data_IF_237213306408
#
_entry.id   IF_237213306408
#
_cell.length_a   1.000
_cell.length_b   1.000
_cell.length_c   1.000
_cell.angle_alpha   90.00
_cell.angle_beta   90.00
_cell.angle_gamma   90.00
#
_symmetry.space_group_name_H-M   'P 1'
#
loop_
_entity.id
_entity.type
_entity.pdbx_description
1 polymer ?
#
# COMPACT_ATOMS: atom_id res chain seq x y z
N UNK A 1 7.89 12.12 17.86
CA UNK A 1 7.94 12.05 15.86
C UNK A 1 6.81 11.29 15.69
N UNK A 2 5.73 12.37 15.54
CA UNK A 2 4.48 11.89 14.89
C UNK A 2 4.73 10.85 13.54
N UNK A 3 3.82 9.45 13.90
CA UNK A 3 4.10 8.35 13.44
C UNK A 3 3.50 8.28 11.88
N UNK A 4 4.28 7.81 10.43
CA UNK A 4 3.03 7.71 9.60
C UNK A 4 2.07 6.47 9.25
N UNK A 5 0.45 6.94 9.32
CA UNK A 5 0.18 6.36 9.25
C UNK A 5 -0.53 5.90 8.34
N UNK A 6 -0.32 4.39 7.97
CA UNK A 6 -0.19 3.47 6.61
C UNK A 6 -1.50 2.39 6.58
N UNK A 7 -2.05 2.63 5.19
CA UNK A 7 -2.96 1.93 4.92
C UNK A 7 -2.15 0.63 4.24
N UNK A 8 -2.55 -0.53 4.61
CA UNK A 8 -2.14 -1.99 3.45
C UNK A 8 -3.36 -2.66 2.38
N UNK A 9 -3.45 -2.31 1.20
CA UNK A 9 -4.15 -3.16 0.23
C UNK A 9 -3.44 -4.18 -0.51
N UNK A 10 -4.05 -5.46 0.29
CA UNK A 10 -3.48 -6.93 -0.08
C UNK A 10 -2.29 -7.91 1.07
N UNK A 11 -3.76 -8.04 1.86
CA UNK A 11 -3.33 -8.87 3.18
C UNK A 11 -2.34 -9.80 3.18
N UNK A 12 -2.29 -10.42 1.77
CA UNK A 12 -1.66 -11.52 2.29
C UNK A 12 0.27 -10.76 1.43
N UNK A 13 0.14 -10.51 0.20
CA UNK A 13 1.58 -10.07 -0.04
C UNK A 13 2.01 -8.77 0.42
N UNK A 14 0.76 -8.09 1.27
CA UNK A 14 1.57 -6.51 2.26
C UNK A 14 1.83 -7.19 3.92
N UNK A 15 2.09 -8.89 3.77
CA UNK A 15 2.63 -9.23 5.09
C UNK A 15 3.95 -8.58 5.33
N UNK A 16 4.91 -8.52 4.66
CA UNK A 16 6.23 -8.17 4.92
C UNK A 16 6.40 -6.43 4.62
N UNK A 17 5.52 -5.75 4.53
CA UNK A 17 4.86 -4.11 4.83
C UNK A 17 4.58 -3.83 6.29
N UNK A 18 3.59 -4.32 6.63
CA UNK A 18 2.76 -4.90 8.04
C UNK A 18 4.09 -5.56 8.99
N UNK A 19 4.86 -6.60 8.82
CA UNK A 19 5.61 -6.57 10.06
C UNK A 19 6.69 -5.50 10.11
N UNK A 20 7.34 -5.17 8.46
CA UNK A 20 8.05 -3.66 8.57
C UNK A 20 7.63 -2.58 9.48
N UNK A 21 6.41 -2.27 9.18
CA UNK A 21 5.94 -0.93 10.00
C UNK A 21 5.75 -1.59 11.80
N UNK A 22 5.12 -2.61 12.03
CA UNK A 22 4.74 -3.02 13.35
C UNK A 22 6.21 -3.08 14.24
N UNK A 23 7.80 -3.32 13.36
CA UNK A 23 8.56 -2.26 14.24
C UNK A 23 9.39 -1.38 14.16
N UNK A 24 8.79 -0.92 13.26
CA UNK A 24 9.13 1.01 12.58
C UNK A 24 9.04 1.70 13.97
N UNK A 25 10.01 2.62 14.02
CA UNK A 25 9.59 3.61 15.16
C UNK A 25 8.86 5.12 14.55
N UNK A 26 8.86 4.67 13.08
CA UNK A 26 8.84 6.41 12.29
C UNK A 26 6.86 5.87 11.61
N UNK A 27 6.59 4.70 11.70
CA UNK A 27 5.61 4.51 11.01
C UNK A 27 4.73 3.28 11.47
N UNK A 28 3.45 3.64 11.42
CA UNK A 28 2.53 2.65 11.50
C UNK A 28 1.23 2.15 10.92
N UNK A 29 0.64 1.04 11.19
CA UNK A 29 -0.19 0.08 9.65
C UNK A 29 -1.65 0.65 10.93
N UNK A 30 -2.42 1.32 10.32
CA UNK A 30 -3.85 1.86 10.70
C UNK A 30 -5.09 0.82 10.05
N UNK A 31 -4.74 0.30 8.90
CA UNK A 31 -6.30 -0.23 8.15
C UNK A 31 -5.23 -1.20 7.34
N UNK A 32 -6.14 -2.32 6.95
CA UNK A 32 -5.65 -3.33 6.25
C UNK A 32 -6.81 -3.87 5.09
N UNK A 33 -6.92 -3.56 4.36
CA UNK A 33 -7.85 -4.07 3.00
C UNK A 33 -7.92 -5.52 2.40
N UNK A 34 -8.39 -6.13 2.02
CA UNK A 34 -8.37 -7.46 1.26
C UNK A 34 -9.71 -8.49 1.03
N UNK A 35 -9.70 -8.26 -0.03
CA UNK A 35 -11.16 -8.93 -0.55
C UNK A 35 -11.43 -10.46 -0.26
N UNK A 36 -9.92 -11.03 0.32
CA UNK A 36 -10.43 -12.53 0.97
C UNK A 36 -10.49 -12.65 2.79
N UNK A 37 -11.59 -12.74 2.95
CA UNK A 37 -12.05 -12.67 4.40
C UNK A 37 -11.24 -13.64 5.04
N UNK A 38 -10.17 -14.88 4.93
CA UNK A 38 -9.71 -15.66 5.47
C UNK A 38 -7.93 -14.80 5.18
N UNK A 39 -7.53 -13.98 4.07
CA UNK A 39 -6.10 -13.13 4.56
C UNK A 39 -6.78 -12.20 5.65
N UNK A 40 -7.88 -11.50 5.80
CA UNK A 40 -8.02 -10.87 6.63
C UNK A 40 -8.00 -11.26 8.63
N UNK A 41 -8.53 -11.95 8.16
CA UNK A 41 -8.75 -12.59 10.18
C UNK A 41 -7.21 -13.65 10.20
N UNK A 42 -6.69 -14.17 9.19
CA UNK A 42 -5.17 -14.17 9.16
C UNK A 42 -3.94 -13.10 9.87
N UNK A 43 -4.49 -11.74 9.65
CA UNK A 43 -3.80 -10.83 9.71
C UNK A 43 -4.59 -9.65 10.82
N UNK A 44 -5.90 -10.55 11.70
CA UNK A 44 -6.60 -10.00 12.71
C UNK A 44 -5.51 -10.76 13.99
N UNK A 45 -5.64 -12.16 13.63
CA UNK A 45 -5.02 -13.06 14.87
C UNK A 45 -3.62 -12.64 14.99
N UNK A 46 -2.94 -12.28 13.75
CA UNK A 46 -1.64 -11.22 14.05
C UNK A 46 -1.00 -10.28 14.70
N UNK A 47 -2.29 -9.59 14.42
CA UNK A 47 -2.49 -8.05 15.17
C UNK A 47 -3.52 -7.90 16.31
N UNK A 48 -3.65 -9.17 17.18
CA UNK A 48 -4.18 -9.01 18.46
C UNK A 48 -3.23 -7.84 19.31
N UNK A 49 -4.15 -7.08 19.96
CA UNK A 49 -3.27 -6.07 20.73
C UNK A 49 -3.22 -4.50 20.31
N UNK A 50 -3.08 -4.67 18.92
CA UNK A 50 -2.86 -3.61 17.58
C UNK A 50 -4.40 -2.87 17.25
N UNK A 51 -4.52 -1.97 17.69
CA UNK A 51 -5.50 -0.76 16.77
C UNK A 51 -5.31 -0.19 15.31
N UNK A 52 -5.90 -1.82 14.70
CA UNK A 52 -5.62 -1.36 13.25
C UNK A 52 -7.34 -2.05 12.78
N UNK A 53 -7.83 -1.16 11.61
CA UNK A 53 -9.17 -1.95 11.11
C UNK A 53 -8.80 -2.60 9.68
N UNK A 54 -10.03 -3.08 9.61
CA UNK A 54 -9.93 -4.42 8.61
C UNK A 54 -11.14 -4.26 8.02
N UNK A 55 -10.79 -4.02 6.26
CA UNK A 55 -12.04 -3.71 5.39
C UNK A 55 -11.75 -4.77 4.17
N UNK A 56 -12.75 -5.29 3.67
CA UNK A 56 -13.17 -5.70 2.33
C UNK A 56 -13.26 -5.28 1.22
N UNK A 57 -13.90 -4.03 1.64
CA UNK A 57 -13.95 -3.10 0.32
C UNK A 57 -13.10 -2.01 0.01
N UNK A 58 -12.27 -1.59 -0.50
CA UNK A 58 -11.48 -0.43 -0.91
C UNK A 58 -12.04 1.24 -0.49
N UNK A 59 -13.45 0.99 -1.01
CA UNK A 59 -14.01 2.18 -1.01
C UNK A 59 -14.28 2.57 0.34
N UNK A 60 -14.61 1.30 1.27
CA UNK A 60 -14.19 1.93 2.92
C UNK A 60 -13.23 2.61 3.33
N UNK A 61 -12.22 1.34 2.82
CA UNK A 61 -11.04 1.25 3.46
C UNK A 61 -10.22 3.14 2.33
N UNK A 62 -10.32 3.38 1.68
CA UNK A 62 -9.56 4.97 1.81
C UNK A 62 -10.49 5.79 2.06
N UNK A 63 -11.77 5.84 2.64
CA UNK A 63 -12.00 6.88 4.20
C UNK A 63 -11.15 6.46 5.39
N UNK A 64 -10.66 5.59 5.73
CA UNK A 64 -9.80 5.74 6.75
C UNK A 64 -8.77 6.75 6.64
N UNK A 65 -8.81 7.33 7.95
CA UNK A 65 -7.74 8.50 8.02
C UNK A 65 -6.26 7.90 8.15
N UNK A 66 -5.61 8.33 7.31
CA UNK A 66 -4.05 8.00 6.83
C UNK A 66 -3.64 9.16 5.84
N UNK A 67 -2.30 8.55 6.49
CA UNK A 67 -1.49 9.32 5.59
C UNK A 67 -0.58 8.70 4.30
N UNK A 68 -0.84 7.26 4.30
CA UNK A 68 0.03 6.76 3.01
C UNK A 68 -0.53 4.95 2.79
N UNK A 69 -0.91 4.78 1.78
CA UNK A 69 -1.19 3.39 1.36
C UNK A 69 -0.23 2.75 0.51
N UNK A 70 0.18 1.68 0.99
CA UNK A 70 0.83 0.32 0.32
C UNK A 70 -0.20 -0.55 -0.35
N UNK A 71 0.25 -0.38 -1.83
CA UNK A 71 -0.68 -1.51 -2.91
C UNK A 71 -0.18 -2.23 -3.26
N UNK A 72 -0.48 -3.97 -2.62
CA UNK A 72 0.74 -5.21 -2.29
C UNK A 72 -0.76 -6.33 -3.82
N UNK A 73 -1.96 -5.94 -3.38
CA UNK A 73 -2.75 -6.76 -4.05
C UNK A 73 -2.18 -6.76 -5.91
N UNK A 74 -3.47 -7.52 -6.82
CA UNK A 74 -2.89 -8.25 -7.58
C UNK A 74 -2.37 -6.93 -8.70
N UNK A 75 -1.57 -7.29 -9.29
CA UNK A 75 -0.51 -6.51 -9.96
C UNK A 75 -1.51 -5.69 -11.19
N UNK A 76 -2.33 -6.25 -11.68
CA UNK A 76 -2.79 -5.40 -12.92
C UNK A 76 -4.58 -4.35 -12.56
N UNK A 77 -4.19 -4.40 -11.32
CA UNK A 77 -5.20 -3.47 -10.41
C UNK A 77 -4.46 -2.34 -9.28
N UNK A 78 -3.26 -2.32 -9.87
CA UNK A 78 -1.98 -1.52 -8.84
C UNK A 78 -2.56 0.06 -9.28
N UNK A 79 -2.53 0.61 -10.66
CA UNK A 79 -2.74 2.07 -11.84
C UNK A 79 -3.78 2.33 -11.36
N UNK A 80 -4.93 1.77 -11.11
CA UNK A 80 -6.51 2.65 -10.90
C UNK A 80 -6.69 2.92 -9.33
N UNK A 81 -6.07 1.72 -8.38
CA UNK A 81 -6.07 2.63 -7.40
C UNK A 81 -5.15 3.41 -6.35
N UNK A 82 -3.60 3.52 -6.85
CA UNK A 82 -3.01 4.41 -7.25
C UNK A 82 -3.48 5.47 -7.21
N UNK A 83 -3.78 6.21 -8.55
CA UNK A 83 -4.59 7.58 -8.59
C UNK A 83 -5.88 7.63 -8.07
N UNK A 84 -6.29 6.70 -7.32
CA UNK A 84 -7.73 6.59 -6.75
C UNK A 84 -7.26 7.51 -4.93
N UNK A 85 -6.16 6.64 -5.05
CA UNK A 85 -5.63 7.32 -3.40
C UNK A 85 -4.71 8.78 -3.85
N UNK A 86 -4.23 8.75 -4.37
CA UNK A 86 -3.47 10.23 -4.58
C UNK A 86 -4.41 11.19 -4.75
N UNK A 87 -5.42 11.13 -5.56
CA UNK A 87 -6.73 11.71 -5.56
C UNK A 87 -7.40 12.38 -4.51
N UNK A 88 -7.60 11.18 -3.46
CA UNK A 88 -7.68 11.25 -1.96
C UNK A 88 -6.66 12.37 -1.07
N UNK A 89 -5.80 12.23 -1.58
CA UNK A 89 -4.65 13.55 -0.80
C UNK A 89 -3.47 11.95 -0.15
N UNK A 90 -3.92 10.81 -0.18
CA UNK A 90 -2.80 9.91 0.49
C UNK A 90 -1.58 9.50 -0.86
N UNK A 91 -0.28 9.63 0.27
CA UNK A 91 1.21 9.15 -0.30
C UNK A 91 0.60 7.39 -0.92
N UNK A 92 1.47 7.43 -1.93
CA UNK A 92 1.61 5.66 -2.74
C UNK A 92 2.53 4.93 -2.59
N UNK A 93 2.99 4.23 -1.88
CA UNK A 93 3.89 2.83 -2.18
C UNK A 93 3.79 2.02 -2.64
N UNK A 94 3.38 1.40 -4.27
CA UNK A 94 3.21 0.34 -4.79
C UNK A 94 4.46 -0.63 -5.24
N UNK A 95 3.92 -1.88 -5.16
CA UNK A 95 4.44 -3.35 -5.41
C UNK A 95 4.26 -3.13 -7.04
N UNK A 96 5.23 -4.13 -7.46
CA UNK A 96 5.30 -4.33 -9.13
C UNK A 96 3.81 -5.32 -9.20
N UNK A 97 3.39 -4.75 -10.84
CA UNK A 97 3.85 -3.72 -11.77
C UNK A 97 2.73 -2.45 -11.47
N UNK A 98 3.76 -1.11 -11.69
CA UNK A 98 2.98 -0.08 -11.62
C UNK A 98 1.79 0.06 -12.52
N UNK A 99 2.03 -0.03 -13.61
CA UNK A 99 0.94 0.20 -14.81
C UNK A 99 0.81 -1.10 -15.57
N UNK A 100 -0.33 -1.48 -16.55
CA UNK A 100 -0.05 -2.24 -17.60
C UNK A 100 -0.18 -1.91 -18.57
N UNK A 101 0.16 -0.69 -18.72
CA UNK A 101 0.06 -0.12 -20.70
C UNK A 101 -0.09 1.54 -20.57
N UNK A 102 0.43 2.11 -21.95
CA UNK A 102 0.76 3.62 -21.35
C UNK A 102 -0.14 4.65 -21.49
N UNK A 103 -2.10 3.78 -21.26
CA UNK A 103 -2.78 5.11 -21.16
C UNK A 103 -2.86 4.94 -19.32
N UNK A 104 -2.62 4.16 -18.79
CA UNK A 104 -2.12 3.99 -17.43
C UNK A 104 -1.18 4.80 -16.93
N UNK A 105 -0.20 4.68 -17.79
CA UNK A 105 1.11 5.29 -17.32
C UNK A 105 1.02 6.60 -17.69
N UNK A 106 -0.06 7.05 -18.67
CA UNK A 106 0.13 8.39 -18.30
C UNK A 106 -0.86 9.34 -17.40
N UNK A 107 -1.57 8.08 -17.22
CA UNK A 107 -2.86 8.60 -16.54
C UNK A 107 -2.31 8.48 -15.08
N UNK A 108 -1.19 7.82 -14.62
CA UNK A 108 -0.80 7.72 -13.26
C UNK A 108 0.36 9.02 -13.07
N UNK A 109 1.14 9.57 -14.16
CA UNK A 109 2.12 10.31 -13.82
C UNK A 109 1.61 11.74 -13.80
N UNK A 110 0.04 11.76 -14.66
CA UNK A 110 -0.47 13.01 -14.34
C UNK A 110 -1.28 13.22 -12.91
N UNK A 111 -1.58 12.23 -12.24
CA UNK A 111 -2.14 11.98 -10.66
C UNK A 111 -1.22 12.40 -9.57
N UNK A 112 0.41 11.81 -10.04
CA UNK A 112 1.18 12.30 -9.37
C UNK A 112 1.39 13.46 -9.39
N UNK A 113 1.61 14.21 -10.90
CA UNK A 113 2.24 15.51 -10.99
C UNK A 113 0.82 16.65 -10.21
N UNK A 114 -0.73 16.61 -10.52
CA UNK A 114 -1.45 16.69 -10.30
C UNK A 114 -1.51 16.97 -8.49
N UNK A 115 -1.31 15.90 -7.71
CA UNK A 115 -2.11 15.66 -6.76
C UNK A 115 -0.37 16.52 -5.50
N UNK A 116 0.72 16.36 -5.86
CA UNK A 116 2.15 17.02 -5.56
C UNK A 116 2.48 16.12 -4.49
N UNK A 117 2.15 14.93 -4.82
CA UNK A 117 2.43 13.61 -3.19
C UNK A 117 3.80 12.84 -3.81
N UNK A 118 4.02 11.73 -2.80
CA UNK A 118 4.91 10.85 -3.24
C UNK A 118 4.38 9.99 -4.04
N UNK A 119 4.76 9.45 -4.57
CA UNK A 119 4.51 7.86 -5.43
C UNK A 119 6.12 7.52 -5.69
N UNK A 120 6.27 6.08 -4.61
CA UNK A 120 7.09 5.11 -4.89
C UNK A 120 6.38 3.76 -5.60
N UNK A 121 7.67 3.20 -6.48
CA UNK A 121 7.51 2.03 -6.82
C UNK A 121 8.88 1.30 -6.35
N UNK A 122 7.94 -0.05 -5.86
CA UNK A 122 9.14 -0.91 -5.30
C UNK A 122 9.49 -2.13 -6.00
N UNK A 123 11.00 -2.40 -6.17
CA UNK A 123 11.13 -2.89 -7.07
C UNK A 123 12.56 -3.79 -6.67
N UNK A 124 12.11 -5.07 -5.43
CA UNK A 124 13.53 -5.69 -5.12
C UNK A 124 14.90 -6.19 -5.67
N UNK A 125 14.60 -6.10 -7.54
CA UNK A 125 15.85 -6.18 -8.03
C UNK A 125 16.45 -5.09 -8.14
N UNK A 126 16.26 -4.06 -8.34
CA UNK A 126 16.80 -2.36 -7.89
C UNK A 126 17.40 -2.60 -6.46
N UNK A 127 17.48 -2.91 -5.58
CA UNK A 127 17.64 -3.00 -4.18
C UNK A 127 18.60 -4.60 -3.76
N UNK A 128 18.07 -5.39 -3.93
CA UNK A 128 19.33 -6.56 -3.69
C UNK A 128 20.83 -6.52 -3.91
N UNK A 129 21.48 -6.67 -3.25
CA UNK A 129 22.91 -6.90 -3.23
C UNK A 129 23.14 -8.07 -4.21
N UNK A 130 23.77 -7.35 -5.76
CA UNK A 130 24.41 -7.99 -6.47
C UNK A 130 25.26 -9.13 -5.65
N UNK A 131 24.94 -10.71 -6.01
CA UNK A 131 25.93 -11.89 -5.67
C UNK A 131 27.15 -11.28 -5.96
N UNK A 132 28.45 -10.99 -5.12
CA UNK A 132 29.79 -11.16 -5.22
C UNK A 132 30.43 -12.43 -6.72
N UNK A 133 30.52 -12.37 -7.58
CA UNK A 133 31.13 -13.21 -8.69
C UNK A 133 32.47 -13.63 -7.95
#
# INVERSE_FOLDING_TARGET
>A
MKKVRIGVLGAYRGTSMINYCKRADHAEVVAICDKSPEALDAQRAAAEGLDIAFYERFDDFIEHNMDAVVLANYANEHAPFAIRCLKKGLHVFSEVLPVQNMKEAVELVEAVEESGLVYAYGENYCTCPRPMK
#
